data_IF_704264570222
#
_entry.id   IF_704264570222
#
_cell.length_a   1.000
_cell.length_b   1.000
_cell.length_c   1.000
_cell.angle_alpha   90.00
_cell.angle_beta   90.00
_cell.angle_gamma   90.00
#
_symmetry.space_group_name_H-M   'P 1'
#
loop_
_entity.id
_entity.type
_entity.pdbx_description
1 polymer ?
#
# COMPACT_ATOMS: atom_id res chain seq x y z
N UNK A 1 -24.57 -28.34 -3.25
CA UNK A 1 -24.25 -27.39 -3.70
C UNK A 1 -23.02 -26.42 -2.78
N UNK A 2 -21.60 -26.44 -3.15
CA UNK A 2 -21.44 -25.44 -2.63
C UNK A 2 -21.68 -23.78 -2.45
N UNK A 3 -21.27 -23.05 -1.52
CA UNK A 3 -22.25 -21.99 -1.15
C UNK A 3 -21.23 -20.64 -2.10
N UNK A 4 -21.76 -19.96 -3.13
CA UNK A 4 -21.62 -19.09 -3.71
C UNK A 4 -20.65 -18.02 -2.95
N UNK A 5 -19.17 -18.09 -3.18
CA UNK A 5 -18.45 -16.31 -2.56
C UNK A 5 -17.94 -15.62 -3.38
N UNK A 6 -18.07 -14.19 -3.20
CA UNK A 6 -18.05 -13.15 -4.29
C UNK A 6 -16.99 -12.25 -3.32
N UNK A 7 -16.17 -11.59 -4.14
CA UNK A 7 -15.13 -10.46 -4.39
C UNK A 7 -16.19 -8.75 -3.92
N UNK A 8 -16.98 -8.71 -2.34
CA UNK A 8 -17.19 -7.49 -2.24
C UNK A 8 -16.62 -6.24 -2.08
N UNK A 9 -15.11 -6.11 -2.12
CA UNK A 9 -14.63 -5.27 -1.73
C UNK A 9 -13.03 -5.16 -2.23
N UNK A 10 -12.29 -3.71 -2.16
CA UNK A 10 -10.84 -4.37 -2.39
C UNK A 10 -10.37 -2.88 -2.30
N UNK A 11 -8.81 -2.96 -2.03
CA UNK A 11 -8.22 -1.82 -1.20
C UNK A 11 -6.67 -2.25 -2.06
N UNK A 12 -5.78 -1.92 -2.76
CA UNK A 12 -4.67 -1.54 -2.96
C UNK A 12 -3.72 -0.46 -2.65
N UNK A 13 -2.27 -0.91 -2.10
CA UNK A 13 -1.05 0.10 -1.82
C UNK A 13 -0.24 -0.59 -1.99
N UNK A 14 0.40 0.68 -3.50
CA UNK A 14 1.30 0.20 -4.22
C UNK A 14 2.43 0.92 -4.60
N UNK A 15 3.48 0.66 -5.18
CA UNK A 15 4.41 1.69 -6.13
C UNK A 15 3.63 2.48 -6.99
N UNK A 16 2.62 1.77 -7.72
CA UNK A 16 2.40 2.43 -8.58
C UNK A 16 0.42 3.01 -8.65
N UNK A 17 0.03 3.16 -7.01
CA UNK A 17 -0.94 3.42 -6.80
C UNK A 17 -1.03 3.29 -5.42
N UNK A 18 -1.76 4.51 -4.92
CA UNK A 18 -2.65 4.67 -3.52
C UNK A 18 -4.07 3.85 -3.30
N UNK A 19 -4.91 3.82 -4.32
CA UNK A 19 -6.07 3.08 -4.54
C UNK A 19 -6.22 2.28 -5.45
N UNK A 20 -7.56 1.37 -5.64
CA UNK A 20 -7.47 0.68 -6.80
C UNK A 20 -7.64 1.25 -7.77
N UNK A 21 -8.75 2.80 -7.90
CA UNK A 21 -8.53 3.07 -9.19
C UNK A 21 -6.79 4.12 -9.76
N UNK A 22 -6.21 4.42 -9.20
CA UNK A 22 -5.06 4.85 -9.21
C UNK A 22 -3.84 3.84 -9.89
N UNK A 23 -4.30 2.43 -9.20
CA UNK A 23 -3.67 1.05 -9.23
C UNK A 23 -3.70 1.16 -10.89
N UNK A 24 -5.13 1.03 -10.90
CA UNK A 24 -5.61 0.28 -12.47
C UNK A 24 -5.43 1.74 -13.97
N UNK A 25 -5.24 2.80 -13.01
CA UNK A 25 -4.86 3.92 -14.13
C UNK A 25 -3.28 3.27 -14.72
N UNK A 26 -2.96 3.01 -13.17
CA UNK A 26 -1.67 2.97 -14.03
C UNK A 26 -0.44 1.84 -14.23
N UNK A 27 -1.63 0.85 -14.49
CA UNK A 27 -1.50 -0.58 -14.94
C UNK A 27 -1.93 -0.66 -16.51
N UNK A 28 -2.92 0.04 -16.73
CA UNK A 28 -3.93 0.35 -18.09
C UNK A 28 -2.74 1.26 -18.95
N UNK A 29 -2.02 2.28 -18.32
CA UNK A 29 -1.27 3.25 -19.06
C UNK A 29 0.23 2.82 -18.81
N UNK A 30 0.49 1.50 -18.43
CA UNK A 30 1.72 0.69 -17.95
C UNK A 30 2.96 1.64 -17.78
N UNK A 31 2.21 2.17 -16.61
CA UNK A 31 3.29 3.04 -15.96
C UNK A 31 4.09 2.19 -14.76
N UNK A 32 5.15 1.94 -14.89
CA UNK A 32 6.35 1.48 -13.76
C UNK A 32 6.46 2.18 -12.31
N UNK A 33 6.50 1.80 -11.21
CA UNK A 33 6.63 1.99 -10.07
C UNK A 33 8.77 1.45 -9.55
N UNK A 34 9.09 1.39 -10.54
CA UNK A 34 10.33 0.79 -10.11
C UNK A 34 11.36 2.17 -10.56
N UNK A 35 11.89 2.45 -9.37
CA UNK A 35 13.12 3.32 -9.58
C UNK A 35 14.46 3.07 -8.51
N UNK A 36 15.12 4.11 -8.20
CA UNK A 36 15.94 4.38 -6.72
C UNK A 36 15.19 3.91 -5.17
N UNK A 37 16.12 3.21 -4.87
CA UNK A 37 15.59 3.22 -3.70
C UNK A 37 15.94 4.18 -2.63
N UNK A 38 14.68 5.06 -1.94
CA UNK A 38 14.65 6.68 -1.15
C UNK A 38 14.30 6.19 0.17
N UNK A 39 13.08 5.21 0.33
CA UNK A 39 12.51 4.95 1.26
C UNK A 39 13.03 4.09 2.59
N UNK A 40 13.70 2.86 1.93
CA UNK A 40 14.01 1.87 2.29
C UNK A 40 15.49 1.72 3.10
N UNK A 41 15.74 1.61 4.34
CA UNK A 41 16.96 1.56 4.96
C UNK A 41 17.99 0.59 4.34
N UNK A 42 18.97 0.69 3.34
CA UNK A 42 19.44 -0.91 3.37
C UNK A 42 20.46 -0.28 2.64
N UNK A 43 21.57 -0.80 2.59
CA UNK A 43 22.89 -0.99 2.04
C UNK A 43 23.08 -1.19 0.63
N UNK A 44 21.82 -1.38 -0.21
CA UNK A 44 21.57 -1.41 -1.65
C UNK A 44 21.25 -0.16 -2.13
N UNK A 45 20.89 1.00 -1.33
CA UNK A 45 20.83 1.84 -1.89
C UNK A 45 21.72 2.83 -2.76
N UNK A 46 21.16 2.92 -4.03
CA UNK A 46 22.23 3.66 -5.17
C UNK A 46 22.56 2.72 -5.55
N UNK A 47 22.69 1.28 -5.52
CA UNK A 47 22.99 0.17 -6.14
C UNK A 47 21.80 -0.65 -7.25
N UNK A 48 21.01 -0.73 -6.42
CA UNK A 48 19.64 -1.73 -6.64
C UNK A 48 18.40 -0.65 -7.52
N UNK A 49 17.45 -0.90 -7.86
CA UNK A 49 16.08 -0.44 -8.17
C UNK A 49 15.32 -0.91 -6.75
N UNK A 50 14.26 -0.45 -6.60
CA UNK A 50 13.08 -1.03 -6.28
C UNK A 50 11.78 -0.25 -6.40
N UNK A 51 10.44 -0.82 -6.16
CA UNK A 51 9.43 -0.57 -6.26
C UNK A 51 8.56 -0.14 -5.03
N UNK A 52 9.26 0.77 -4.40
CA UNK A 52 8.95 1.25 -2.93
C UNK A 52 7.33 2.23 -3.04
N UNK A 53 6.68 1.56 -2.17
CA UNK A 53 5.33 3.01 -1.92
C UNK A 53 6.11 4.18 -1.66
N UNK A 54 5.67 5.03 -2.22
CA UNK A 54 6.46 6.33 -1.69
C UNK A 54 6.00 7.19 -0.59
N UNK A 55 5.95 6.67 0.83
CA UNK A 55 5.82 7.44 2.22
C UNK A 55 6.86 6.94 3.09
N UNK A 56 6.84 7.50 4.18
CA UNK A 56 7.72 7.28 4.74
C UNK A 56 6.81 7.07 6.09
N UNK A 57 7.02 5.99 7.30
CA UNK A 57 6.50 5.49 8.09
C UNK A 57 5.47 5.71 9.09
N UNK A 58 5.74 6.77 9.16
CA UNK A 58 5.01 8.15 9.58
C UNK A 58 4.44 8.96 9.25
N UNK A 59 3.97 9.21 7.83
CA UNK A 59 3.01 9.40 6.75
C UNK A 59 1.99 8.29 6.58
N UNK A 60 2.85 7.18 6.28
CA UNK A 60 1.58 6.10 6.60
C UNK A 60 0.44 5.81 8.12
N UNK A 61 1.63 6.09 9.09
CA UNK A 61 0.51 6.19 10.46
C UNK A 61 -0.21 7.03 10.22
N UNK A 62 -0.22 8.28 10.03
CA UNK A 62 -0.89 9.52 10.14
C UNK A 62 -2.05 9.44 8.86
N UNK A 63 -2.19 8.57 8.33
CA UNK A 63 -3.40 8.00 7.43
C UNK A 63 -4.19 7.02 8.51
N UNK A 64 -3.95 7.07 9.03
CA UNK A 64 -4.48 5.78 10.24
C UNK A 64 -4.84 6.29 11.58
N UNK A 65 -5.54 8.03 11.65
CA UNK A 65 -5.23 8.22 13.10
C UNK A 65 -6.39 7.79 13.95
N UNK A 66 -7.23 6.82 13.88
CA UNK A 66 -8.49 6.00 14.72
C UNK A 66 -7.78 4.62 15.01
N UNK A 67 -7.01 4.33 14.05
CA UNK A 67 -6.29 2.88 14.26
C UNK A 67 -5.34 2.46 15.75
N UNK A 68 -5.56 2.17 16.54
CA UNK A 68 -4.26 1.82 17.86
C UNK A 68 -2.83 1.56 16.94
N UNK A 69 -2.10 2.96 17.24
CA UNK A 69 -0.56 3.05 16.49
C UNK A 69 0.48 2.18 17.49
N UNK A 70 -0.12 1.40 18.29
CA UNK A 70 1.52 0.67 19.07
C UNK A 70 2.41 -0.29 18.32
N UNK A 71 3.37 -0.32 17.79
CA UNK A 71 4.85 -0.64 17.46
C UNK A 71 4.06 -1.96 16.16
N UNK A 72 3.47 -0.72 14.98
CA UNK A 72 2.88 -1.57 13.87
C UNK A 72 4.07 -1.74 12.92
N UNK A 73 4.18 -2.50 12.09
CA UNK A 73 5.14 -2.77 11.24
C UNK A 73 4.73 -2.24 9.62
N UNK A 74 5.44 -1.34 9.07
CA UNK A 74 5.76 -0.89 7.55
C UNK A 74 4.75 -1.33 6.70
N UNK A 75 4.68 -3.01 6.94
CA UNK A 75 4.08 -4.12 6.12
C UNK A 75 2.52 -3.79 6.71
N UNK A 76 2.37 -4.02 8.13
CA UNK A 76 0.87 -3.44 8.75
C UNK A 76 0.19 -2.50 8.77
N UNK A 77 0.91 -1.33 8.33
CA UNK A 77 0.40 -0.29 7.80
C UNK A 77 0.02 0.00 6.65
N UNK A 78 0.52 -0.32 5.77
CA UNK A 78 0.48 -0.71 4.27
C UNK A 78 -1.26 -1.57 3.87
N UNK A 79 -1.14 -3.04 4.79
CA UNK A 79 -2.16 -3.78 4.67
C UNK A 79 -3.48 -3.08 5.35
N UNK A 80 -3.29 -2.41 6.52
CA UNK A 80 -4.36 -1.23 7.17
C UNK A 80 -5.41 -0.44 6.13
N UNK A 81 -4.46 0.45 5.61
CA UNK A 81 -4.66 0.87 4.80
C UNK A 81 -5.40 0.64 3.83
N UNK A 82 -5.16 -0.40 2.87
CA UNK A 82 -5.81 -1.38 1.74
C UNK A 82 -6.97 -2.05 2.28
N UNK A 83 -6.69 -2.47 3.59
CA UNK A 83 -7.87 -2.69 4.28
C UNK A 83 -9.58 -1.66 4.63
N UNK A 84 -8.67 -0.16 4.71
CA UNK A 84 -9.55 0.44 5.18
C UNK A 84 -10.47 0.99 3.51
N UNK A 85 -9.74 0.59 2.26
CA UNK A 85 -10.58 0.78 1.16
C UNK A 85 -11.84 -0.38 0.84
N UNK A 86 -11.11 -1.23 1.30
CA UNK A 86 -11.91 -2.90 1.05
C UNK A 86 -12.98 -2.47 1.84
N UNK A 87 -13.23 -2.13 3.09
CA UNK A 87 -14.16 -1.92 4.13
C UNK A 87 -14.64 -0.89 4.56
N UNK A 88 -14.25 0.44 3.92
CA UNK A 88 -14.81 1.40 4.66
C UNK A 88 -14.36 2.55 5.47
N UNK A 89 -14.52 1.00 7.07
CA UNK A 89 -13.75 1.58 8.40
C UNK A 89 -13.23 0.50 9.01
N UNK A 90 -11.75 0.09 8.76
CA UNK A 90 -11.28 -1.12 9.52
C UNK A 90 -11.53 -0.55 10.99
N UNK A 91 -10.80 0.41 11.24
CA UNK A 91 -11.34 1.62 12.64
C UNK A 91 -11.95 2.56 12.67
#
# INVERSE_FOLDING_TARGET
MPEKIYITGSGIVSSIGWDVEETWQSLYQGRSGVGPITYLATNHKGALPAAEVPATDRALTDQLPNCPSRALTRTSLLGMIAAQQALGNPC
#
